data_IF_745006117797
#
_entry.id   IF_745006117797
#
_cell.length_a   1.000
_cell.length_b   1.000
_cell.length_c   1.000
_cell.angle_alpha   90.00
_cell.angle_beta   90.00
_cell.angle_gamma   90.00
#
_symmetry.space_group_name_H-M   'P 1'
#
loop_
_entity.id
_entity.type
_entity.pdbx_description
1 polymer ?
#
# COMPACT_ATOMS: atom_id res chain seq x y z
N UNK A 1 4.14 0.92 -24.03
CA UNK A 1 2.28 0.93 -23.20
C UNK A 1 2.09 0.30 -21.85
N UNK A 2 2.37 -1.43 -22.00
CA UNK A 2 2.21 -1.87 -20.85
C UNK A 2 2.90 -1.66 -19.74
N UNK A 3 4.12 -0.80 -19.66
CA UNK A 3 4.86 -0.06 -18.23
C UNK A 3 3.74 0.33 -17.47
N UNK A 4 3.20 1.78 -18.51
CA UNK A 4 2.49 2.55 -17.68
C UNK A 4 1.26 2.17 -17.11
N UNK A 5 0.92 1.41 -17.75
CA UNK A 5 -0.73 0.85 -17.57
C UNK A 5 -0.36 -0.09 -16.22
N UNK A 6 0.42 -1.22 -15.81
CA UNK A 6 1.16 -1.88 -14.42
C UNK A 6 1.64 -0.63 -13.80
N UNK A 7 2.08 0.15 -14.02
CA UNK A 7 2.58 1.35 -12.58
C UNK A 7 1.75 2.09 -12.00
N UNK A 8 0.11 2.55 -13.09
CA UNK A 8 -0.72 3.17 -12.86
C UNK A 8 -1.50 2.84 -11.03
N UNK A 9 -1.83 1.57 -11.18
CA UNK A 9 -2.58 1.33 -10.04
C UNK A 9 -1.50 1.76 -8.58
N UNK A 10 -0.16 1.22 -8.51
CA UNK A 10 0.62 1.30 -7.90
C UNK A 10 0.80 3.21 -7.68
N UNK A 11 1.01 3.91 -8.36
CA UNK A 11 1.04 5.15 -8.32
C UNK A 11 -0.18 5.83 -7.61
N UNK A 12 -1.37 5.56 -8.07
CA UNK A 12 -2.74 6.06 -7.26
C UNK A 12 -2.64 5.46 -5.97
N UNK A 13 -2.25 4.58 -5.56
CA UNK A 13 -2.34 4.04 -4.28
C UNK A 13 -1.29 4.73 -3.76
N UNK A 14 -0.27 5.08 -3.88
CA UNK A 14 0.89 5.87 -3.48
C UNK A 14 0.46 7.21 -2.99
N UNK A 15 -0.07 7.76 -4.15
CA UNK A 15 -0.71 9.33 -3.86
C UNK A 15 -1.38 9.42 -2.90
N UNK A 16 -2.46 8.48 -2.69
CA UNK A 16 -3.56 8.60 -1.89
C UNK A 16 -3.20 8.40 -0.51
N UNK A 17 -2.56 7.38 -0.19
CA UNK A 17 -1.80 6.94 0.89
C UNK A 17 -0.50 8.46 1.42
N UNK A 18 0.10 9.04 0.51
CA UNK A 18 0.34 10.59 0.56
C UNK A 18 -0.04 11.31 0.88
N UNK A 19 -1.68 11.36 0.34
CA UNK A 19 -2.77 12.04 0.51
C UNK A 19 -3.18 12.13 2.43
N UNK A 20 -3.72 10.71 2.58
CA UNK A 20 -4.46 10.35 3.31
C UNK A 20 -3.20 11.11 4.30
N UNK A 21 -2.36 10.81 4.92
CA UNK A 21 -1.12 10.92 5.57
C UNK A 21 -0.88 12.63 5.85
N UNK A 22 -0.98 13.65 5.28
CA UNK A 22 -1.14 14.51 5.41
C UNK A 22 -2.12 15.01 5.86
N UNK A 23 -3.66 14.89 5.66
CA UNK A 23 -4.22 14.78 6.12
C UNK A 23 -4.44 14.33 7.61
N UNK A 24 -3.52 13.46 8.12
CA UNK A 24 -4.12 13.21 9.25
C UNK A 24 -2.73 13.75 10.08
N UNK A 25 -1.77 14.21 9.48
CA UNK A 25 -0.89 15.28 10.27
C UNK A 25 -1.70 16.42 10.53
N UNK A 26 -2.11 17.09 9.54
CA UNK A 26 -3.26 18.45 9.82
C UNK A 26 -4.18 18.35 10.55
N UNK A 27 -4.98 17.11 10.57
CA UNK A 27 -5.77 16.95 11.60
C UNK A 27 -4.93 16.78 12.96
N UNK A 28 -4.22 15.88 13.53
CA UNK A 28 -3.47 15.93 14.17
C UNK A 28 -2.76 17.59 15.13
N UNK A 29 -2.19 18.35 14.19
CA UNK A 29 -1.96 19.24 14.66
C UNK A 29 -2.87 20.15 14.96
N UNK A 30 -3.78 20.13 14.42
CA UNK A 30 -5.16 21.13 14.26
C UNK A 30 -5.44 20.63 16.03
N UNK A 31 -5.52 19.12 16.24
CA UNK A 31 -5.92 18.80 17.65
C UNK A 31 -5.32 19.24 19.18
N UNK A 32 -3.83 19.20 18.66
CA UNK A 32 -2.87 19.76 19.44
C UNK A 32 -3.36 21.49 19.37
N UNK A 33 -3.30 22.37 18.56
CA UNK A 33 -3.93 23.74 18.63
C UNK A 33 -4.86 23.92 19.47
N UNK A 34 -6.23 23.03 19.70
CA UNK A 34 -7.41 23.50 20.47
C UNK A 34 -6.67 22.85 22.02
N UNK A 35 -5.83 22.08 21.78
CA UNK A 35 -5.37 21.60 23.36
C UNK A 35 -4.66 22.63 24.20
N UNK A 36 -4.52 23.79 23.53
CA UNK A 36 -3.74 24.71 24.59
C UNK A 36 -4.50 24.60 25.83
N UNK A 37 -3.62 24.73 26.68
CA UNK A 37 -4.28 24.76 28.07
C UNK A 37 -4.36 26.37 28.90
N UNK A 38 -5.20 26.27 29.46
CA UNK A 38 -5.90 27.57 30.31
C UNK A 38 -4.24 27.33 31.06
N UNK A 39 -3.61 28.39 31.27
CA UNK A 39 -3.04 28.22 32.67
C UNK A 39 -3.10 28.05 34.02
N UNK A 40 -2.45 27.22 33.98
CA UNK A 40 -2.26 25.96 35.41
C UNK A 40 -3.16 24.74 35.52
N UNK A 41 -3.16 23.94 34.66
CA UNK A 41 -3.55 22.28 34.98
C UNK A 41 -2.47 21.46 34.32
N UNK A 42 -1.31 20.74 35.15
CA UNK A 42 -0.69 19.64 34.75
C UNK A 42 -1.31 18.35 35.88
N UNK A 43 -1.66 17.01 35.04
CA UNK A 43 -0.32 16.28 33.90
C UNK A 43 -0.65 16.47 32.95
N UNK A 44 -0.71 16.53 31.86
CA UNK A 44 -0.62 15.56 30.54
C UNK A 44 -1.80 14.61 29.89
N UNK A 45 -3.16 15.11 29.96
CA UNK A 45 -3.71 14.21 29.35
C UNK A 45 -3.45 13.22 28.42
N UNK A 46 -4.01 11.98 28.71
CA UNK A 46 -3.62 10.59 27.64
C UNK A 46 -3.95 11.12 26.20
N UNK A 47 -4.59 11.53 26.03
CA UNK A 47 -5.17 11.94 24.40
C UNK A 47 -4.32 12.43 23.83
N UNK A 48 -3.21 13.47 24.24
CA UNK A 48 -2.28 13.83 23.36
C UNK A 48 -1.73 12.86 23.41
N UNK A 49 -1.00 12.19 24.12
CA UNK A 49 0.35 10.81 23.73
C UNK A 49 -0.29 9.83 22.99
N UNK A 50 -1.63 9.44 22.92
CA UNK A 50 -2.44 8.62 22.22
C UNK A 50 -2.60 9.21 20.75
N UNK A 51 -2.93 10.29 20.18
CA UNK A 51 -3.03 10.81 18.98
C UNK A 51 -1.64 11.06 18.49
N UNK A 52 -0.81 11.66 18.93
CA UNK A 52 0.85 11.31 18.68
C UNK A 52 1.36 9.98 18.19
N UNK A 53 1.24 8.79 18.91
CA UNK A 53 1.25 7.36 18.81
C UNK A 53 0.48 6.88 17.68
N UNK A 54 -0.55 7.16 17.23
CA UNK A 54 -1.57 7.33 15.95
C UNK A 54 -0.77 7.67 15.19
N UNK A 55 -0.68 9.00 15.14
CA UNK A 55 0.00 9.33 13.63
C UNK A 55 1.65 8.56 13.43
N UNK A 56 2.49 8.72 14.50
CA UNK A 56 3.19 8.31 14.35
C UNK A 56 3.15 6.18 13.68
N UNK A 57 2.06 5.77 14.27
CA UNK A 57 2.40 4.18 13.70
C UNK A 57 1.43 4.26 11.96
N UNK A 58 0.50 5.38 12.05
CA UNK A 58 -0.33 5.81 10.73
C UNK A 58 1.50 5.85 9.52
N UNK A 59 2.07 6.70 10.08
CA UNK A 59 3.26 7.45 9.37
C UNK A 59 4.27 5.87 8.85
N UNK A 60 4.34 5.34 10.21
CA UNK A 60 5.38 3.95 9.96
C UNK A 60 5.00 3.07 8.95
N UNK A 61 3.50 2.56 9.00
CA UNK A 61 2.97 1.72 8.43
C UNK A 61 2.66 2.13 6.96
N UNK A 62 2.26 3.46 6.32
CA UNK A 62 2.52 4.32 5.22
C UNK A 62 3.85 4.16 4.47
N UNK A 63 5.16 4.14 5.52
CA UNK A 63 6.44 4.36 5.23
C UNK A 63 6.97 2.63 4.37
N UNK A 64 6.25 1.96 5.24
CA UNK A 64 6.69 0.42 5.25
C UNK A 64 5.92 0.36 3.73
N UNK A 65 4.34 0.36 3.54
CA UNK A 65 4.25 0.04 2.78
C UNK A 65 4.52 0.50 0.89
N UNK A 66 4.94 2.17 1.79
CA UNK A 66 5.33 2.67 0.61
C UNK A 66 6.82 2.50 0.21
N UNK A 67 7.21 2.36 0.75
CA UNK A 67 8.69 1.64 0.48
C UNK A 67 8.52 0.02 -0.60
N UNK A 68 7.98 -0.73 0.13
CA UNK A 68 7.60 -1.80 -0.72
C UNK A 68 6.40 -1.80 -2.25
N UNK A 69 5.95 -0.27 -2.34
CA UNK A 69 5.15 -0.52 -3.37
C UNK A 69 6.57 0.02 -4.08
N UNK A 70 7.17 0.74 -4.05
CA UNK A 70 8.68 1.49 -4.73
C UNK A 70 9.07 -0.15 -5.03
N UNK A 71 9.18 -0.78 -4.40
CA UNK A 71 10.17 -2.21 -4.80
C UNK A 71 9.36 -2.82 -5.34
N UNK A 72 7.90 -2.65 -5.68
CA UNK A 72 7.33 -3.54 -6.54
C UNK A 72 7.57 -2.60 -7.77
N UNK A 73 7.07 -1.35 -8.06
CA UNK A 73 7.64 -0.54 -9.35
C UNK A 73 8.82 -1.06 -9.80
N UNK A 74 10.27 -1.21 -8.92
CA UNK A 74 11.15 -1.54 -9.43
C UNK A 74 11.24 -3.06 -9.55
N UNK A 75 11.01 -3.59 -9.23
CA UNK A 75 10.54 -5.15 -9.85
C UNK A 75 9.71 -5.24 -11.08
N UNK A 76 8.61 -4.85 -11.08
CA UNK A 76 7.59 -4.26 -12.27
C UNK A 76 8.63 -3.67 -13.75
N UNK A 77 9.53 -2.96 -13.54
CA UNK A 77 10.47 -2.39 -14.09
C UNK A 77 11.84 -3.53 -14.74
N UNK A 78 12.38 -4.23 -13.76
CA UNK A 78 13.27 -4.99 -14.15
C UNK A 78 12.51 -6.05 -14.83
N UNK A 79 11.90 -6.92 -14.19
CA UNK A 79 10.86 -8.09 -15.00
C UNK A 79 10.53 -8.04 -16.57
N UNK A 80 10.04 -6.35 -16.84
CA UNK A 80 9.48 -5.63 -18.26
C UNK A 80 10.91 -6.06 -18.69
N UNK A 81 12.06 -5.05 -18.16
CA UNK A 81 13.17 -4.95 -18.78
C UNK A 81 13.82 -6.01 -19.28
N UNK A 82 13.85 -7.01 -18.57
CA UNK A 82 14.11 -8.91 -18.45
C UNK A 82 15.36 -8.39 -17.76
N UNK A 83 15.89 -7.87 -16.69
CA UNK A 83 16.61 -7.53 -16.12
C UNK A 83 16.41 -8.10 -14.82
N UNK A 84 17.67 -9.16 -14.45
CA UNK A 84 17.31 -9.70 -12.42
C UNK A 84 17.56 -8.47 -11.65
N UNK A 85 16.34 -8.32 -10.99
CA UNK A 85 16.54 -7.44 -9.72
C UNK A 85 17.15 -8.30 -8.47
N UNK A 86 18.26 -7.61 -7.81
CA UNK A 86 19.27 -8.52 -6.66
C UNK A 86 17.81 -7.76 -5.65
N UNK A 87 17.19 -9.03 -5.28
CA UNK A 87 16.25 -9.29 -4.30
C UNK A 87 17.36 -9.62 -2.58
N UNK A 88 16.99 -8.26 -1.92
CA UNK A 88 17.83 -8.65 -0.75
C UNK A 88 16.92 -8.42 0.36
N UNK A 89 17.40 -8.90 1.83
CA UNK A 89 16.12 -8.88 2.38
C UNK A 89 15.27 -7.22 3.01
N UNK A 90 15.73 -6.45 2.72
CA UNK A 90 14.81 -5.52 2.65
C UNK A 90 13.76 -5.50 1.86
N UNK A 91 13.94 -5.61 0.55
CA UNK A 91 13.50 -5.76 -0.14
C UNK A 91 12.03 -6.51 -0.59
N UNK A 92 12.50 -7.95 0.09
CA UNK A 92 11.56 -9.15 0.19
C UNK A 92 10.69 -8.72 1.19
N UNK A 93 11.11 -8.07 2.71
CA UNK A 93 10.28 -7.84 3.99
C UNK A 93 8.90 -6.85 3.10
N UNK A 94 9.75 -5.70 2.09
CA UNK A 94 8.80 -4.81 1.63
C UNK A 94 7.69 -4.90 0.55
N UNK A 95 7.95 -5.99 -0.22
CA UNK A 95 6.84 -7.15 -0.85
C UNK A 95 6.08 -7.89 -0.24
N UNK A 96 6.33 -8.47 1.05
CA UNK A 96 6.00 -9.41 2.18
C UNK A 96 4.77 -8.26 2.78
N UNK A 97 4.87 -6.98 2.76
CA UNK A 97 3.94 -6.22 3.07
C UNK A 97 3.20 -5.63 2.31
N UNK A 98 3.62 -5.37 1.57
CA UNK A 98 2.60 -4.60 0.40
C UNK A 98 1.32 -6.20 -0.15
N UNK A 99 1.97 -7.41 0.21
CA UNK A 99 1.32 -8.42 -0.65
C UNK A 99 -0.06 -8.85 0.98
N UNK A 100 0.59 -8.40 2.31
CA UNK A 100 0.03 -9.02 3.14
C UNK A 100 -1.21 -7.69 3.52
N UNK A 101 -1.03 -6.07 3.43
CA UNK A 101 -1.76 -5.61 3.19
C UNK A 101 -2.89 -5.44 1.71
N UNK A 102 -2.49 -6.05 0.63
CA UNK A 102 -3.17 -6.15 -0.66
C UNK A 102 -3.60 -7.23 -0.75
N UNK A 103 -3.73 -8.56 -0.34
CA UNK A 103 -4.48 -10.13 0.01
C UNK A 103 -5.51 -9.59 0.11
N UNK A 104 -5.97 -8.87 1.74
CA UNK A 104 -7.05 -9.24 2.14
C UNK A 104 -8.15 -8.44 1.03
N UNK A 105 -7.97 -7.67 -0.05
CA UNK A 105 -8.58 -6.78 -1.12
C UNK A 105 -9.16 -7.76 -1.58
N UNK A 106 -8.72 -8.76 -2.27
CA UNK A 106 -8.86 -9.84 -3.19
C UNK A 106 -10.09 -10.28 -2.76
N UNK A 107 -10.16 -11.03 -1.46
CA UNK A 107 -11.21 -11.50 -0.39
C UNK A 107 -12.23 -10.84 -0.57
N UNK A 108 -12.18 -9.51 0.26
CA UNK A 108 -12.99 -8.13 0.20
C UNK A 108 -14.00 -8.27 -1.63
N UNK A 109 -13.18 -8.25 -2.72
CA UNK A 109 -13.60 -7.82 -3.89
C UNK A 109 -14.72 -9.44 -3.80
N UNK A 110 -14.64 -10.09 -3.69
CA UNK A 110 -14.73 -11.62 -3.87
C UNK A 110 -16.25 -11.70 -3.28
N UNK A 111 -16.40 -11.32 -2.22
CA UNK A 111 -17.42 -11.51 -1.58
C UNK A 111 -18.49 -10.52 -2.10
N UNK A 112 -18.08 -8.94 -1.58
CA UNK A 112 -18.99 -8.10 -2.50
C UNK A 112 -18.95 -8.41 -4.07
N UNK A 113 -18.79 -9.16 -4.45
CA UNK A 113 -19.52 -9.34 -5.76
C UNK A 113 -20.73 -10.82 -5.73
N UNK A 114 -20.30 -11.51 -4.72
CA UNK A 114 -21.46 -12.62 -4.25
C UNK A 114 -22.51 -12.01 -3.73
N UNK A 115 -22.35 -10.62 -2.56
CA UNK A 115 -23.44 -10.25 -2.09
C UNK A 115 -23.91 -9.46 -3.23
N UNK A 116 -23.00 -8.38 -4.14
CA UNK A 116 -24.31 -8.09 -5.29
C UNK A 116 -25.02 -8.81 -6.13
N UNK A 117 -24.23 -9.97 -6.47
CA UNK A 117 -25.68 -10.96 -7.35
C UNK A 117 -26.54 -11.45 -6.29
N UNK A 118 -26.75 -11.20 -5.01
CA UNK A 118 -27.91 -11.38 -3.89
C UNK A 118 -28.71 -10.35 -3.60
N UNK A 119 -28.42 -9.29 -4.89
CA UNK A 119 -29.24 -7.78 -4.45
C UNK A 119 -28.61 -6.70 -3.36
N UNK A 120 -27.63 -6.99 -2.47
CA UNK A 120 -27.39 -6.44 -1.43
C UNK A 120 -26.15 -5.22 -1.71
N UNK A 121 -26.70 -4.07 -1.12
CA UNK A 121 -25.60 -2.61 -1.96
C UNK A 121 -24.65 -2.91 -0.73
N UNK A 122 -23.87 -3.32 -1.16
CA UNK A 122 -22.22 -3.44 -0.40
C UNK A 122 -21.23 -2.79 -1.18
N UNK A 123 -21.10 -2.17 -1.92
CA UNK A 123 -20.78 -1.10 -2.71
C UNK A 123 -20.92 0.32 -2.61
N UNK A 124 -20.60 1.27 -1.78
CA UNK A 124 -20.41 2.55 -1.58
C UNK A 124 -19.75 3.73 -2.94
N UNK A 125 -20.78 3.92 -3.31
CA UNK A 125 -20.71 4.80 -4.77
C UNK A 125 -20.48 6.64 -4.41
N UNK A 126 -20.91 6.25 -2.96
CA UNK A 126 -20.53 8.40 -2.32
C UNK A 126 -18.92 8.91 -2.32
N UNK A 127 -18.21 7.84 -1.97
CA UNK A 127 -16.58 8.72 -2.35
C UNK A 127 -15.86 8.19 -3.48
N UNK A 128 -16.03 8.68 -4.59
CA UNK A 128 -15.22 7.90 -5.88
C UNK A 128 -13.88 7.75 -5.55
N UNK A 129 -13.03 8.50 -4.51
CA UNK A 129 -11.30 8.19 -4.10
C UNK A 129 -11.24 6.89 -3.57
N UNK A 130 -12.39 6.80 -2.76
CA UNK A 130 -12.29 5.25 -1.84
C UNK A 130 -12.66 4.77 -3.03
N UNK A 131 -13.30 4.46 -3.45
CA UNK A 131 -14.09 2.99 -5.02
C UNK A 131 -12.69 3.17 -5.33
N UNK A 132 -11.81 4.27 -6.63
CA UNK A 132 -10.57 3.87 -7.34
C UNK A 132 -9.60 3.21 -6.86
N UNK A 133 -8.91 3.69 -5.17
CA UNK A 133 -8.43 2.79 -4.38
C UNK A 133 -8.21 1.57 -4.16
N UNK A 134 -9.84 1.42 -3.77
CA UNK A 134 -10.45 0.20 -3.56
C UNK A 134 -10.25 -1.00 -4.59
N UNK A 135 -10.30 -0.63 -6.09
CA UNK A 135 -10.39 -1.22 -7.51
C UNK A 135 -8.76 -1.47 -7.48
N UNK A 136 -7.91 -0.59 -7.38
CA UNK A 136 -6.48 -0.19 -7.22
C UNK A 136 -5.30 -1.61 -6.36
N UNK A 137 -6.28 -1.86 -4.72
CA UNK A 137 -5.65 -2.84 -4.29
C UNK A 137 -5.33 -4.07 -4.49
N UNK A 138 -6.60 -4.96 -5.06
CA UNK A 138 -6.42 -6.38 -5.70
C UNK A 138 -5.59 -6.31 -6.93
N UNK A 139 -5.70 -5.38 -8.25
CA UNK A 139 -5.13 -5.05 -9.19
C UNK A 139 -3.21 -5.24 -8.69
N UNK A 140 -3.04 -4.35 -7.49
CA UNK A 140 -1.25 -4.05 -7.14
C UNK A 140 -1.24 -5.71 -6.55
N UNK A 141 -2.06 -6.38 -5.89
CA UNK A 141 -2.24 -7.74 -5.40
C UNK A 141 -1.65 -9.22 -6.78
N UNK A 142 -2.24 -8.87 -7.49
CA UNK A 142 -2.40 -9.87 -8.54
C UNK A 142 -0.61 -9.51 -9.35
N UNK A 143 -0.26 -7.50 -9.64
CA UNK A 143 0.93 -7.75 -9.91
C UNK A 143 1.77 -8.25 -9.36
N UNK A 144 1.78 -7.82 -8.19
CA UNK A 144 2.93 -8.57 -7.15
C UNK A 144 3.31 -10.18 -7.20
N UNK A 145 2.35 -10.63 -7.19
CA UNK A 145 2.48 -11.87 -7.51
C UNK A 145 2.92 -12.32 -8.69
N UNK A 146 2.12 -11.53 -9.87
CA UNK A 146 2.59 -12.38 -11.54
C UNK A 146 4.48 -11.25 -11.84
N UNK A 147 4.49 -10.42 -11.20
CA UNK A 147 6.04 -9.97 -11.07
C UNK A 147 7.48 -11.13 -10.26
N UNK A 148 6.52 -11.50 -8.86
CA UNK A 148 7.72 -12.08 -8.35
C UNK A 148 7.47 -13.75 -9.21
N UNK A 149 6.45 -14.14 -9.86
CA UNK A 149 6.73 -15.48 -10.41
C UNK A 149 7.51 -14.86 -12.04
N UNK A 150 6.91 -14.07 -12.51
CA UNK A 150 8.07 -13.83 -13.31
C UNK A 150 9.78 -13.41 -13.38
N UNK A 151 10.26 -13.30 -11.69
CA UNK A 151 11.36 -12.65 -11.76
C UNK A 151 11.79 -14.20 -11.30
N UNK A 152 10.69 -14.88 -10.43
CA UNK A 152 11.76 -15.79 -10.15
C UNK A 152 11.93 -17.00 -11.50
N UNK A 153 11.05 -17.05 -12.62
CA UNK A 153 11.46 -17.81 -13.67
C UNK A 153 12.52 -16.99 -14.55
N UNK A 154 12.93 -15.72 -14.67
CA UNK A 154 13.96 -15.33 -14.93
C UNK A 154 15.06 -15.45 -14.05
N UNK A 155 15.36 -15.82 -13.18
CA UNK A 155 16.52 -16.22 -12.18
C UNK A 155 16.99 -17.72 -12.96
N UNK A 156 15.90 -18.85 -12.77
CA UNK A 156 15.97 -20.19 -13.45
C UNK A 156 16.69 -20.75 -14.05
N UNK A 157 16.24 -19.34 -15.79
CA UNK A 157 16.53 -19.48 -16.59
C UNK A 157 18.01 -18.97 -16.94
N UNK A 158 18.78 -17.82 -16.19
CA UNK A 158 19.59 -17.48 -16.17
C UNK A 158 20.71 -18.52 -15.42
N UNK A 159 20.29 -18.96 -14.27
CA UNK A 159 20.92 -20.51 -13.92
C UNK A 159 21.24 -21.47 -14.62
N UNK A 160 20.39 -21.95 -15.51
CA UNK A 160 20.32 -22.82 -16.63
C UNK A 160 21.21 -22.77 -17.39
N UNK A 161 21.46 -21.38 -18.36
CA UNK A 161 22.34 -21.23 -18.94
C UNK A 161 24.00 -20.81 -18.64
N UNK A 162 23.91 -20.58 -17.59
CA UNK A 162 25.26 -20.66 -16.92
C UNK A 162 25.83 -22.22 -16.49
N UNK A 163 25.10 -23.17 -16.94
CA UNK A 163 25.14 -24.46 -16.14
C UNK A 163 25.44 -25.22 -17.44
N UNK A 164 25.56 -24.69 -18.54
CA UNK A 164 25.81 -25.37 -19.99
C UNK A 164 27.35 -24.87 -20.62
#
# INVERSE_FOLDING_TARGET
>A
MKRILTSLPIWIVLTDMAYGFFLNVSQSLNLHQQARPAKDSLPVSPDIAFSSLQVLANGGMILIIGFGLLVLLQLNRSVLQKQILPIGIFRTLGLLAVLAFSLPSLWEWFWAAINFVKGQHTIAFDNPRYLITAICLPLISCLCIVRLTGWYRLHKNLSQENNL
#
